data_IF_141812600427
#
_entry.id   IF_141812600427
#
_cell.length_a   1.000
_cell.length_b   1.000
_cell.length_c   1.000
_cell.angle_alpha   90.00
_cell.angle_beta   90.00
_cell.angle_gamma   90.00
#
_symmetry.space_group_name_H-M   'P 1'
#
loop_
_entity.id
_entity.type
_entity.pdbx_description
1 polymer ?
#
# COMPACT_ATOMS: atom_id res chain seq x y z
N UNK A 1 8.86 11.51 20.93
CA UNK A 1 9.98 11.36 20.03
C UNK A 1 10.50 10.10 19.58
N UNK A 2 11.08 9.28 20.37
CA UNK A 2 11.88 7.93 20.21
C UNK A 2 10.62 6.56 19.55
N UNK A 3 9.67 6.43 20.32
CA UNK A 3 8.14 6.04 19.94
C UNK A 3 7.71 6.52 18.71
N UNK A 4 7.77 7.05 18.78
CA UNK A 4 6.69 8.01 17.39
C UNK A 4 7.74 6.94 16.10
N UNK A 5 9.23 7.67 16.23
CA UNK A 5 10.09 7.35 15.13
C UNK A 5 10.02 5.55 14.71
N UNK A 6 10.41 4.95 15.56
CA UNK A 6 9.54 3.32 15.75
C UNK A 6 8.15 3.04 14.86
N UNK A 7 7.28 3.82 15.24
CA UNK A 7 5.92 3.30 14.68
C UNK A 7 6.10 4.22 13.31
N UNK A 8 6.48 5.30 13.06
CA UNK A 8 6.49 5.50 11.53
C UNK A 8 7.47 4.43 10.92
N UNK A 9 8.37 4.01 11.22
CA UNK A 9 9.35 3.21 10.71
C UNK A 9 8.46 1.70 10.39
N UNK A 10 7.90 1.23 11.05
CA UNK A 10 7.16 -0.11 11.10
C UNK A 10 6.19 0.31 10.46
N UNK A 11 5.37 1.03 10.09
CA UNK A 11 4.47 1.53 9.49
C UNK A 11 4.41 1.57 8.09
N UNK A 12 5.83 2.41 7.34
CA UNK A 12 6.61 2.36 6.26
C UNK A 12 7.00 0.74 5.77
N UNK A 13 7.88 0.39 6.65
CA UNK A 13 7.81 -1.49 6.31
C UNK A 13 6.39 -2.35 6.03
N UNK A 14 5.36 -2.41 6.89
CA UNK A 14 3.83 -2.74 6.49
C UNK A 14 3.38 -2.15 5.34
N UNK A 15 3.77 -1.15 5.25
CA UNK A 15 3.02 -0.24 3.30
C UNK A 15 3.67 -0.91 2.46
N UNK A 16 5.11 -0.96 2.81
CA UNK A 16 5.91 -1.63 1.53
C UNK A 16 5.87 -3.05 1.27
N UNK A 17 5.21 -4.24 2.24
CA UNK A 17 5.57 -5.30 2.21
C UNK A 17 3.76 -5.70 1.79
N UNK A 18 2.70 -4.80 1.99
CA UNK A 18 1.37 -4.73 1.62
C UNK A 18 1.41 -3.86 0.33
N UNK A 19 2.17 -3.33 -0.70
CA UNK A 19 2.41 -2.98 -1.48
C UNK A 19 3.33 -4.00 -2.43
N UNK A 20 3.99 -4.86 -2.05
CA UNK A 20 4.83 -5.82 -2.87
C UNK A 20 3.18 -7.16 -3.02
N UNK A 21 2.37 -7.31 -1.79
CA UNK A 21 1.54 -8.42 -1.72
C UNK A 21 0.51 -8.06 -3.23
N UNK A 22 0.27 -6.68 -2.94
CA UNK A 22 -0.60 -6.07 -3.86
C UNK A 22 -0.03 -6.38 -5.41
N UNK A 23 1.26 -5.57 -5.52
CA UNK A 23 1.78 -6.11 -6.72
C UNK A 23 1.71 -8.01 -7.46
N UNK A 24 1.94 -8.50 -6.71
CA UNK A 24 1.81 -9.99 -7.04
C UNK A 24 0.27 -10.38 -7.41
N UNK A 25 -0.29 -9.48 -6.69
CA UNK A 25 -2.11 -10.27 -7.33
C UNK A 25 -2.22 -9.43 -7.97
N UNK A 26 -1.89 -8.00 -8.55
CA UNK A 26 -2.20 -7.89 -9.70
C UNK A 26 -1.89 -8.11 -10.52
N UNK A 27 0.22 -9.02 -10.54
CA UNK A 27 0.97 -9.31 -12.47
C UNK A 27 -0.08 -10.82 -12.03
N UNK A 28 -0.53 -11.75 -11.19
CA UNK A 28 -1.68 -13.07 -11.13
C UNK A 28 -2.98 -12.49 -11.81
N UNK A 29 -3.33 -11.80 -11.72
CA UNK A 29 -5.06 -10.95 -12.02
C UNK A 29 -4.60 -11.00 -13.85
N UNK A 30 -3.80 -10.20 -13.85
CA UNK A 30 -3.45 -9.84 -15.34
C UNK A 30 -3.44 -11.47 -15.98
N UNK A 31 -2.35 -12.38 -15.26
CA UNK A 31 -2.01 -13.83 -16.24
C UNK A 31 -3.26 -14.65 -16.47
N UNK A 32 -4.49 -14.62 -15.26
CA UNK A 32 -5.34 -15.38 -15.52
C UNK A 32 -6.46 -15.35 -16.71
N UNK A 33 -6.73 -16.03 -17.29
CA UNK A 33 -7.62 -16.34 -18.50
C UNK A 33 -9.71 -16.00 -17.94
N UNK A 34 -9.55 -16.92 -17.03
CA UNK A 34 -10.99 -17.17 -15.97
C UNK A 34 -11.08 -16.04 -15.41
N UNK A 35 -12.02 -15.52 -15.82
CA UNK A 35 -12.99 -14.10 -15.00
C UNK A 35 -12.56 -14.39 -13.24
N UNK A 36 -12.97 -15.39 -12.53
CA UNK A 36 -13.79 -15.52 -11.43
C UNK A 36 -11.70 -15.66 -10.30
N UNK A 37 -11.29 -16.14 -11.21
CA UNK A 37 -9.46 -16.42 -10.79
C UNK A 37 -9.18 -14.90 -10.82
N UNK A 38 -9.24 -14.27 -11.56
CA UNK A 38 -8.97 -12.87 -12.06
C UNK A 38 -9.30 -12.08 -10.97
N UNK A 39 -10.55 -12.09 -10.65
CA UNK A 39 -11.67 -11.46 -9.76
C UNK A 39 -11.42 -11.39 -8.38
N UNK A 40 -10.80 -12.76 -7.73
CA UNK A 40 -10.39 -13.18 -6.54
C UNK A 40 -8.83 -12.50 -6.43
N UNK A 41 -7.95 -12.46 -7.46
CA UNK A 41 -6.63 -11.79 -7.04
C UNK A 41 -6.74 -9.87 -7.18
N UNK A 42 -7.88 -9.81 -8.06
CA UNK A 42 -8.08 -8.31 -7.57
C UNK A 42 -8.86 -7.67 -6.65
N UNK A 43 -9.91 -8.98 -5.82
CA UNK A 43 -9.73 -8.46 -4.31
C UNK A 43 -8.33 -8.69 -3.38
N UNK A 44 -7.76 -9.71 -3.53
CA UNK A 44 -6.48 -9.78 -2.92
C UNK A 44 -5.65 -8.46 -3.22
N UNK A 45 -5.51 -8.44 -4.15
CA UNK A 45 -4.91 -6.73 -4.41
C UNK A 45 -5.46 -5.26 -3.64
N UNK A 46 -7.00 -5.41 -3.80
CA UNK A 46 -7.67 -4.63 -3.36
C UNK A 46 -7.35 -4.47 -1.32
N UNK A 47 -7.12 -5.53 -1.07
CA UNK A 47 -6.90 -5.94 0.64
C UNK A 47 -5.75 -5.69 0.72
N UNK A 48 -4.75 -5.51 -0.05
CA UNK A 48 -2.93 -5.01 0.15
C UNK A 48 -2.99 -3.98 -0.04
N UNK A 49 -3.68 -3.44 -0.75
CA UNK A 49 -4.15 -1.65 -1.01
C UNK A 49 -4.31 -0.72 0.27
N UNK A 50 -5.11 -1.64 0.71
CA UNK A 50 -6.11 -1.32 2.18
C UNK A 50 -5.32 -1.06 3.45
N UNK A 51 -4.20 -2.04 3.32
CA UNK A 51 -3.28 -2.64 4.54
C UNK A 51 -2.79 -1.38 4.38
N UNK A 52 -2.03 -1.12 3.13
CA UNK A 52 -0.89 0.00 2.70
C UNK A 52 -1.69 1.49 2.80
N UNK A 53 -2.77 1.63 2.99
CA UNK A 53 -3.68 2.95 3.17
C UNK A 53 -3.39 3.16 4.79
N UNK A 54 -3.63 1.86 5.64
CA UNK A 54 -4.00 2.02 7.28
C UNK A 54 -2.58 2.26 7.77
N UNK A 55 -1.64 2.11 7.00
CA UNK A 55 -0.13 2.09 7.20
C UNK A 55 0.50 3.12 7.01
N UNK A 56 0.46 4.08 5.63
CA UNK A 56 0.05 5.45 5.93
C UNK A 56 -0.14 6.51 7.18
N UNK A 57 -1.78 5.95 6.72
CA UNK A 57 -2.23 6.84 8.19
C UNK A 57 -1.52 6.80 9.38
N UNK A 58 -1.37 5.28 10.21
CA UNK A 58 -0.34 5.60 11.35
C UNK A 58 0.76 6.13 11.15
N UNK A 59 1.79 5.86 9.82
CA UNK A 59 3.05 7.16 9.75
C UNK A 59 3.06 8.41 10.39
N UNK A 60 1.41 8.80 8.68
CA UNK A 60 1.31 9.98 9.57
C UNK A 60 0.80 11.14 10.39
N UNK A 61 0.35 10.16 11.46
CA UNK A 61 0.29 10.08 13.02
C UNK A 61 1.55 10.44 13.51
N UNK A 62 2.43 8.93 13.47
CA UNK A 62 3.81 9.03 14.01
C UNK A 62 4.12 10.91 14.04
N UNK A 63 3.84 11.07 12.80
CA UNK A 63 4.81 12.46 12.32
C UNK A 63 4.17 13.24 13.16
N UNK A 64 3.10 13.45 12.91
CA UNK A 64 2.02 14.70 13.79
C UNK A 64 2.73 14.46 15.03
N UNK A 65 2.25 13.80 15.72
CA UNK A 65 2.79 13.32 17.06
C UNK A 65 5.27 13.81 17.39
N UNK A 66 5.61 12.79 16.43
CA UNK A 66 6.80 13.82 16.90
C UNK A 66 7.36 15.11 16.26
N UNK A 67 6.53 16.06 15.45
CA UNK A 67 6.54 17.77 15.19
C UNK A 67 6.04 18.25 16.60
N UNK A 68 4.96 17.42 17.22
CA UNK A 68 4.36 18.58 18.21
C UNK A 68 5.25 18.12 19.42
N UNK A 69 6.04 16.83 19.74
CA UNK A 69 6.50 16.48 20.96
C UNK A 69 7.86 16.45 20.62
N UNK A 70 8.86 17.26 19.73
CA UNK A 70 10.22 16.67 19.64
C UNK A 70 10.31 18.52 18.83
N UNK A 71 11.65 18.93 20.54
CA UNK A 71 12.59 20.19 20.49
C UNK A 71 13.89 19.41 19.10
N UNK A 72 13.55 18.16 19.01
CA UNK A 72 14.96 17.91 18.33
C UNK A 72 14.62 17.62 16.66
N UNK A 73 15.12 18.08 15.72
CA UNK A 73 15.28 18.27 14.04
C UNK A 73 15.53 16.68 13.71
N UNK A 74 16.49 15.76 13.92
CA UNK A 74 16.44 14.61 13.54
C UNK A 74 15.46 13.57 13.75
N UNK A 75 14.96 13.25 14.62
CA UNK A 75 13.39 13.10 15.18
C UNK A 75 12.54 12.90 14.17
N UNK A 76 12.40 14.77 13.99
CA UNK A 76 11.04 14.82 13.12
C UNK A 76 11.56 14.60 12.05
N UNK A 77 12.92 14.33 11.16
CA UNK A 77 13.40 14.28 9.97
C UNK A 77 12.88 12.69 9.44
N UNK A 78 13.44 12.09 10.54
CA UNK A 78 13.14 10.66 10.38
C UNK A 78 12.07 10.31 9.86
N UNK A 79 10.68 10.78 11.10
CA UNK A 79 9.38 9.91 10.94
C UNK A 79 8.49 10.93 9.96
N UNK A 80 9.63 11.91 8.96
CA UNK A 80 9.06 12.31 8.16
C UNK A 80 9.33 11.62 6.83
N UNK A 81 10.58 11.25 6.31
CA UNK A 81 11.08 9.98 5.45
C UNK A 81 10.56 9.06 5.53
N UNK A 82 10.38 8.52 6.81
CA UNK A 82 9.18 7.12 7.04
C UNK A 82 7.95 7.53 6.07
N UNK A 83 7.12 8.02 6.76
CA UNK A 83 5.93 8.91 5.90
C UNK A 83 6.23 9.17 4.41
N UNK A 84 6.74 9.22 4.58
CA UNK A 84 6.81 9.27 2.52
C UNK A 84 6.88 8.04 2.34
N UNK A 85 8.07 6.78 2.35
CA UNK A 85 8.31 6.09 2.25
C UNK A 85 6.63 5.56 2.22
N UNK A 86 6.12 5.54 3.69
CA UNK A 86 4.92 5.11 3.47
C UNK A 86 4.03 5.30 2.23
N UNK A 87 3.85 6.67 1.98
CA UNK A 87 2.77 6.87 1.00
C UNK A 87 3.14 6.51 -0.37
N UNK A 88 4.69 6.54 -0.86
CA UNK A 88 5.22 5.90 -1.95
C UNK A 88 4.77 4.40 -2.25
N UNK A 89 5.08 3.78 -0.91
CA UNK A 89 3.93 2.09 -1.31
C UNK A 89 2.68 2.42 -1.49
N UNK A 90 1.84 3.30 -0.48
CA UNK A 90 0.52 3.19 -1.32
C UNK A 90 -0.05 3.39 -2.39
N UNK A 91 0.72 4.42 -3.12
CA UNK A 91 0.35 4.55 -4.54
C UNK A 91 1.01 3.53 -5.59
N UNK A 92 2.04 2.64 -5.03
CA UNK A 92 2.54 1.41 -5.88
C UNK A 92 0.97 0.45 -5.78
N UNK A 93 1.27 0.55 -4.59
CA UNK A 93 -0.47 -0.62 -4.03
C UNK A 93 -1.65 -0.36 -4.33
N UNK A 94 -1.70 0.67 -4.51
CA UNK A 94 -2.97 1.12 -5.25
C UNK A 94 -3.21 1.13 -7.20
N UNK A 95 -1.78 1.49 -7.89
CA UNK A 95 -1.77 1.49 -9.06
C UNK A 95 -1.79 0.11 -9.38
N UNK A 96 -1.16 -1.05 -8.28
CA UNK A 96 -1.53 -2.48 -8.88
C UNK A 96 -2.51 -3.02 -8.51
N UNK A 97 -3.57 -2.32 -7.73
CA UNK A 97 -4.85 -2.46 -7.46
C UNK A 97 -5.54 -1.93 -8.68
N UNK A 98 -5.42 -0.83 -9.70
CA UNK A 98 -5.98 -0.72 -10.51
C UNK A 98 -5.40 -1.46 -11.54
N UNK A 99 -4.49 -1.87 -12.04
CA UNK A 99 -3.91 -2.98 -12.84
C UNK A 99 -4.88 -4.14 -13.09
N UNK A 100 -5.04 -4.75 -11.32
CA UNK A 100 -5.87 -5.63 -11.39
C UNK A 100 -7.40 -5.79 -11.83
N UNK A 101 -8.06 -4.50 -11.48
CA UNK A 101 -9.12 -4.76 -11.90
C UNK A 101 -9.48 -3.88 -13.37
N UNK A 102 -8.49 -3.44 -13.59
CA UNK A 102 -8.87 -3.67 -15.30
C UNK A 102 -8.07 -4.84 -16.27
N UNK A 103 -7.67 -6.11 -15.63
CA UNK A 103 -7.26 -7.32 -16.06
C UNK A 103 -9.22 -8.05 -15.72
N UNK A 104 -9.35 -7.78 -14.81
CA UNK A 104 -10.82 -8.65 -14.78
C UNK A 104 -11.96 -7.96 -15.62
N UNK A 105 -12.00 -6.53 -15.85
CA UNK A 105 -12.39 -6.34 -16.58
C UNK A 105 -12.40 -6.90 -17.89
N UNK A 106 -11.45 -6.90 -18.82
CA UNK A 106 -11.01 -7.43 -19.77
C UNK A 106 -11.22 -8.92 -19.99
N UNK A 107 -11.32 -9.75 -18.81
CA UNK A 107 -11.51 -11.22 -18.81
C UNK A 107 -12.69 -11.38 -18.84
N UNK A 108 -13.63 -10.39 -18.53
CA UNK A 108 -15.34 -10.38 -18.27
C UNK A 108 -15.88 -10.34 -19.89
N UNK A 109 -14.88 -9.20 -20.33
CA UNK A 109 -15.11 -8.63 -21.98
C UNK A 109 -15.27 -10.19 -22.66
N UNK A 110 -14.13 -10.69 -22.58
CA UNK A 110 -13.39 -11.92 -23.37
C UNK A 110 -14.78 -13.27 -23.32
N UNK A 111 -15.20 -13.04 -22.02
CA UNK A 111 -15.84 -14.23 -21.45
C UNK A 111 -17.21 -14.33 -22.30
N UNK A 112 -17.80 -13.11 -22.40
CA UNK A 112 -19.25 -12.85 -23.05
C UNK A 112 -19.59 -12.94 -24.70
N UNK A 113 -17.89 -13.59 -24.86
CA UNK A 113 -18.42 -13.79 -26.34
C UNK A 113 -18.06 -15.31 -27.04
#
# INVERSE_FOLDING_TARGET
>A
AKKASEDAEKAANDAENASKEAEEAAKEAVNLKESDKSYTKAKEACTAASKAKKAVETALKAKDDAEKSSKADSISTKTKEYAEKAKNAYEKAKNAYQKANQAVLKAKEASSY
#
